data_IF_050553224239
#
_entry.id   IF_050553224239
#
_cell.length_a   1.000
_cell.length_b   1.000
_cell.length_c   1.000
_cell.angle_alpha   90.00
_cell.angle_beta   90.00
_cell.angle_gamma   90.00
#
_symmetry.space_group_name_H-M   'P 1'
#
loop_
_entity.id
_entity.type
_entity.pdbx_description
1 polymer ?
#
# COMPACT_ATOMS: atom_id res chain seq x y z
N UNK A 1 -7.80 0.61 9.68
CA UNK A 1 -7.36 0.25 10.75
C UNK A 1 -7.72 -1.23 11.24
N UNK A 2 -9.47 -1.54 10.89
CA UNK A 2 -9.83 -3.06 11.25
C UNK A 2 -8.57 -3.96 10.01
N UNK A 3 -7.99 -3.70 9.36
CA UNK A 3 -6.92 -4.59 8.14
C UNK A 3 -6.04 -5.00 8.54
N UNK A 4 -5.23 -3.46 9.68
CA UNK A 4 -3.58 -3.87 9.93
C UNK A 4 -4.10 -4.72 11.81
N UNK A 5 -4.75 -5.14 12.31
CA UNK A 5 -4.99 -5.86 13.25
C UNK A 5 -5.16 -7.59 12.54
N UNK A 6 -6.44 -7.28 11.77
CA UNK A 6 -7.47 -8.68 11.45
C UNK A 6 -6.18 -9.36 10.38
N UNK A 7 -5.91 -8.91 9.47
CA UNK A 7 -4.64 -9.04 8.36
C UNK A 7 -3.66 -10.02 8.69
N UNK A 8 -2.78 -9.80 9.93
CA UNK A 8 -1.50 -10.34 10.94
C UNK A 8 -2.10 -11.68 11.15
N UNK A 9 -2.86 -11.43 12.03
CA UNK A 9 -3.77 -12.58 12.38
C UNK A 9 -4.32 -13.43 11.21
N UNK A 10 -4.61 -13.50 10.20
CA UNK A 10 -5.59 -13.81 9.36
C UNK A 10 -4.60 -15.09 8.29
N UNK A 11 -3.23 -14.08 8.52
CA UNK A 11 -2.00 -14.50 7.44
C UNK A 11 -1.18 -15.94 8.36
N UNK A 12 -1.68 -15.48 9.65
CA UNK A 12 -0.88 -16.83 10.66
C UNK A 12 -1.68 -17.83 10.70
N UNK A 13 -3.13 -17.88 10.67
CA UNK A 13 -4.11 -18.55 10.64
C UNK A 13 -4.01 -19.91 9.25
N UNK A 14 -3.81 -18.78 7.77
CA UNK A 14 -3.34 -19.36 6.81
C UNK A 14 -1.90 -19.81 6.62
N UNK A 15 -1.38 -19.61 7.69
CA UNK A 15 0.15 -20.70 7.65
C UNK A 15 1.44 -20.16 6.61
N UNK A 16 0.83 -18.60 6.39
CA UNK A 16 1.91 -18.14 5.09
C UNK A 16 3.22 -18.42 5.91
N UNK A 17 4.49 -18.50 4.98
CA UNK A 17 5.82 -18.55 5.36
C UNK A 17 6.34 -17.08 6.14
N UNK A 18 6.52 -17.58 7.64
CA UNK A 18 7.34 -16.83 8.36
C UNK A 18 8.74 -16.28 8.20
N UNK A 19 9.29 -17.36 7.31
CA UNK A 19 10.52 -17.13 7.58
C UNK A 19 11.03 -16.00 6.48
N UNK A 20 10.58 -15.43 5.42
CA UNK A 20 11.04 -14.61 4.57
C UNK A 20 9.94 -13.12 4.46
N UNK A 21 8.38 -13.26 5.09
CA UNK A 21 7.71 -11.85 5.05
C UNK A 21 7.24 -11.31 3.69
N UNK A 22 7.34 -12.27 2.49
CA UNK A 22 7.70 -11.88 1.05
C UNK A 22 6.31 -12.13 0.80
N UNK A 23 5.69 -13.32 1.23
CA UNK A 23 4.38 -13.61 0.84
C UNK A 23 3.30 -12.94 1.56
N UNK A 24 3.32 -12.93 3.23
CA UNK A 24 2.55 -12.01 3.60
C UNK A 24 2.86 -9.95 3.34
N UNK A 25 3.63 -10.05 2.82
CA UNK A 25 3.90 -8.51 2.23
C UNK A 25 3.18 -8.02 0.76
N UNK A 26 3.34 -9.15 -0.21
CA UNK A 26 2.61 -9.51 -1.73
C UNK A 26 0.77 -9.24 -1.01
N UNK A 27 0.58 -10.30 -0.09
CA UNK A 27 -0.60 -9.98 -0.09
C UNK A 27 -1.74 -9.15 1.24
N UNK A 28 -0.41 -8.34 1.86
CA UNK A 28 -0.98 -7.10 2.53
C UNK A 28 -0.95 -6.22 1.37
N UNK A 29 0.08 -5.72 0.88
CA UNK A 29 0.09 -4.89 -0.54
C UNK A 29 -1.15 -4.76 -1.69
N UNK A 30 -1.42 -6.08 -1.47
CA UNK A 30 -2.52 -6.75 -2.81
C UNK A 30 -3.82 -5.97 -2.63
N UNK A 31 -4.04 -7.05 -0.78
CA UNK A 31 -5.85 -6.86 -0.31
C UNK A 31 -6.03 -5.60 0.31
N UNK A 32 -5.01 -5.05 0.55
CA UNK A 32 -5.65 -3.82 1.65
C UNK A 32 -5.84 -2.84 0.94
N UNK A 33 -6.62 -2.12 0.80
CA UNK A 33 -7.00 -0.98 -0.21
C UNK A 33 -6.72 0.01 0.11
N UNK A 34 -6.13 0.29 1.88
CA UNK A 34 -5.92 1.63 1.93
C UNK A 34 -4.29 2.11 2.06
N UNK A 35 -3.21 2.65 1.88
CA UNK A 35 -1.90 2.48 1.93
C UNK A 35 -1.72 2.78 3.61
N UNK A 36 -2.28 3.79 4.12
CA UNK A 36 -1.43 3.80 5.91
C UNK A 36 -2.11 2.40 6.66
N UNK A 37 -3.08 2.27 5.97
CA UNK A 37 -3.49 0.76 6.63
C UNK A 37 -2.77 -0.53 5.97
N UNK A 38 -1.99 -0.94 4.85
CA UNK A 38 -1.23 -1.69 4.31
C UNK A 38 0.18 -1.57 4.88
N UNK A 39 0.82 -0.29 5.24
CA UNK A 39 1.89 -0.36 5.90
C UNK A 39 1.79 -0.98 7.56
N UNK A 40 0.69 -0.71 8.21
CA UNK A 40 0.58 -0.89 9.55
C UNK A 40 0.53 -2.37 9.76
N UNK A 41 0.14 -2.92 8.91
CA UNK A 41 -0.63 -4.33 8.83
C UNK A 41 0.67 -5.20 8.60
N UNK A 42 1.80 -4.70 7.30
CA UNK A 42 2.69 -4.98 7.34
C UNK A 42 4.18 -5.13 8.71
N UNK A 43 3.95 -4.04 9.26
CA UNK A 43 4.60 -3.33 10.35
C UNK A 43 4.46 -4.58 11.68
N UNK A 44 3.37 -4.67 11.71
CA UNK A 44 3.01 -5.34 12.79
C UNK A 44 3.31 -6.89 12.38
N UNK A 45 2.88 -7.26 11.12
CA UNK A 45 3.69 -8.64 10.87
C UNK A 45 5.36 -8.63 10.79
N UNK A 46 6.25 -7.99 10.62
CA UNK A 46 7.34 -7.83 11.23
C UNK A 46 7.95 -7.72 12.27
N UNK A 47 7.05 -7.22 13.12
CA UNK A 47 7.25 -6.83 14.85
C UNK A 47 6.81 -8.51 15.23
N UNK A 48 5.88 -8.91 14.77
CA UNK A 48 5.28 -10.33 15.56
C UNK A 48 6.35 -11.30 15.36
N UNK A 49 7.05 -11.52 14.25
CA UNK A 49 7.85 -12.37 13.39
C UNK A 49 9.64 -12.15 13.19
N UNK A 50 9.70 -11.23 13.42
CA UNK A 50 11.46 -10.42 14.10
C UNK A 50 12.00 -10.17 12.61
N UNK A 51 10.85 -10.11 11.81
CA UNK A 51 11.61 -9.59 10.20
C UNK A 51 12.38 -8.71 9.58
N UNK A 52 12.32 -7.58 10.68
CA UNK A 52 13.17 -6.17 10.62
C UNK A 52 12.05 -5.46 10.15
N UNK A 53 12.03 -4.93 8.61
CA UNK A 53 11.35 -4.32 7.65
C UNK A 53 11.13 -5.27 6.39
N UNK A 54 11.41 -6.40 6.18
CA UNK A 54 11.62 -7.33 5.07
C UNK A 54 10.05 -7.18 4.65
N UNK A 55 8.94 -7.69 5.21
CA UNK A 55 7.47 -7.71 5.08
C UNK A 55 6.91 -6.47 4.45
N UNK A 56 7.48 -5.03 5.32
CA UNK A 56 7.13 -3.59 5.44
C UNK A 56 7.72 -2.92 3.56
N UNK A 57 8.58 -3.24 3.53
CA UNK A 57 9.17 -2.94 2.08
C UNK A 57 8.46 -3.39 0.83
N UNK A 58 7.96 -4.86 0.84
CA UNK A 58 7.70 -5.44 -0.05
C UNK A 58 6.19 -5.16 -0.16
N UNK A 59 5.42 -4.89 0.88
CA UNK A 59 3.64 -4.62 0.79
C UNK A 59 3.69 -2.90 0.29
N UNK A 60 4.81 -1.81 0.91
CA UNK A 60 4.67 -0.55 0.25
C UNK A 60 5.33 -0.68 -1.06
N UNK A 61 6.31 -1.52 -1.86
CA UNK A 61 6.56 -1.44 -2.90
C UNK A 61 5.38 -1.85 -3.71
N UNK A 62 4.57 -3.10 -3.90
CA UNK A 62 3.24 -3.92 -4.21
C UNK A 62 2.53 -2.47 -4.25
N UNK A 63 2.44 -1.92 -3.21
CA UNK A 63 1.48 -1.00 -3.18
C UNK A 63 1.30 0.05 -4.04
N UNK A 64 3.14 0.97 -4.45
CA UNK A 64 3.01 1.94 -5.01
C UNK A 64 2.94 1.78 -6.29
N UNK A 65 3.66 0.16 -6.84
CA UNK A 65 3.59 -0.04 -8.26
C UNK A 65 2.32 0.33 -8.46
N UNK A 66 1.54 -0.12 -8.12
CA UNK A 66 -0.11 -0.13 -8.53
C UNK A 66 -0.57 1.30 -8.56
N UNK A 67 0.06 2.47 -7.98
CA UNK A 67 0.25 3.63 -8.18
C UNK A 67 0.95 4.71 -8.78
N UNK A 68 1.85 4.10 -9.01
CA UNK A 68 2.78 4.26 -10.51
C UNK A 68 2.22 3.73 -11.88
N UNK A 69 1.66 2.80 -11.48
CA UNK A 69 0.95 2.10 -13.03
C UNK A 69 -0.71 3.45 -13.22
N UNK A 70 -0.63 4.22 -12.71
CA UNK A 70 -2.20 4.87 -12.72
C UNK A 70 -1.23 6.05 -13.46
N UNK A 71 0.22 6.65 -13.72
CA UNK A 71 0.42 7.75 -14.23
C UNK A 71 0.57 7.05 -15.55
N UNK A 72 1.45 6.37 -16.50
CA UNK A 72 1.03 6.02 -17.81
C UNK A 72 0.19 5.89 -18.30
N UNK A 73 -0.52 5.05 -17.71
CA UNK A 73 -2.47 5.02 -17.48
C UNK A 73 -3.11 6.05 -18.16
N UNK A 74 -2.92 7.17 -17.21
CA UNK A 74 -3.24 8.66 -17.47
C UNK A 74 -2.76 9.18 -18.21
N UNK A 75 -1.58 9.14 -18.74
CA UNK A 75 -0.91 9.85 -19.47
C UNK A 75 -1.18 9.63 -21.03
N UNK A 76 -1.46 8.03 -21.31
CA UNK A 76 -1.96 7.66 -22.39
C UNK A 76 -3.27 7.68 -22.83
N UNK A 77 -4.02 7.84 -21.68
CA UNK A 77 -5.60 8.65 -21.92
C UNK A 77 -5.45 9.70 -22.02
N UNK A 78 -4.93 10.57 -21.45
CA UNK A 78 -4.76 11.83 -21.70
C UNK A 78 -4.69 12.70 -22.90
N UNK A 79 -3.00 11.57 -23.91
CA UNK A 79 -2.87 11.81 -24.98
C UNK A 79 -3.69 11.07 -26.06
N UNK A 80 -4.52 10.03 -26.05
CA UNK A 80 -5.65 9.88 -26.61
C UNK A 80 -6.61 10.95 -26.79
N UNK A 81 -7.30 11.37 -25.27
CA UNK A 81 -7.81 12.60 -25.16
C UNK A 81 -7.90 13.82 -26.04
N UNK A 82 -6.45 14.22 -25.76
CA UNK A 82 -6.09 15.38 -26.68
C UNK A 82 -5.54 15.35 -27.99
N UNK A 83 -5.81 13.89 -28.67
CA UNK A 83 -5.51 13.87 -30.03
C UNK A 83 -7.47 13.74 -30.52
N UNK A 84 -7.97 12.99 -29.81
CA UNK A 84 -9.85 12.67 -30.24
C UNK A 84 -10.47 14.06 -30.01
N UNK A 85 -9.63 14.99 -29.00
CA UNK A 85 -10.58 16.06 -28.50
C UNK A 85 -9.94 17.38 -29.88
N UNK A 86 -8.91 17.62 -30.52
CA UNK A 86 -8.56 18.17 -31.81
C UNK A 86 -9.76 17.91 -32.99
N UNK A 87 -10.22 16.21 -33.02
CA UNK A 87 -11.13 16.18 -34.13
C UNK A 87 -12.39 16.60 -33.77
N UNK A 88 -12.72 17.33 -32.90
CA UNK A 88 -14.29 17.79 -32.42
C UNK A 88 -14.28 18.89 -31.78
N UNK A 89 -12.88 19.78 -32.50
CA UNK A 89 -13.46 21.40 -31.67
C UNK A 89 -13.77 22.09 -30.75
N UNK A 90 -13.77 20.66 -29.21
CA UNK A 90 -13.66 21.40 -27.97
C UNK A 90 -12.75 21.69 -27.30
N UNK A 91 -12.39 22.45 -26.96
CA UNK A 91 -11.61 23.53 -25.63
C UNK A 91 -11.39 22.50 -24.64
N UNK A 92 -10.95 21.21 -24.93
CA UNK A 92 -11.04 20.07 -23.68
C UNK A 92 -9.88 21.02 -22.60
N UNK A 93 -10.60 21.53 -21.75
CA UNK A 93 -9.53 21.62 -19.67
C UNK A 93 -8.61 20.84 -20.12
N UNK A 94 -7.20 21.63 -19.90
CA UNK A 94 -6.31 21.03 -20.04
C UNK A 94 -6.03 20.24 -18.51
N UNK A 95 -6.11 18.58 -18.89
CA UNK A 95 -6.32 17.85 -17.75
C UNK A 95 -4.48 18.41 -16.60
N UNK A 96 -4.78 19.38 -15.33
CA UNK A 96 -3.19 19.46 -14.80
C UNK A 96 -2.96 18.16 -14.39
N UNK A 97 -1.75 17.56 -15.18
CA UNK A 97 -1.16 16.50 -14.48
C UNK A 97 -0.36 16.65 -13.40
N UNK A 98 -0.17 17.85 -12.95
CA UNK A 98 0.43 17.96 -10.99
C UNK A 98 -0.62 17.93 -10.34
N UNK A 99 -1.99 18.04 -10.83
CA UNK A 99 -2.84 17.52 -9.29
C UNK A 99 -2.98 16.33 -9.69
N UNK A 100 -2.68 15.56 -10.59
CA UNK A 100 -3.07 14.07 -10.74
C UNK A 100 -1.79 13.24 -9.75
N UNK A 101 -0.60 13.81 -9.79
CA UNK A 101 0.38 13.24 -10.18
C UNK A 101 0.80 12.72 -8.30
N UNK A 102 0.69 11.74 -7.70
CA UNK A 102 1.11 12.03 -6.65
C UNK A 102 2.60 11.80 -6.11
N UNK A 103 3.13 13.20 -5.54
CA UNK A 103 4.30 13.37 -5.39
C UNK A 103 5.10 12.72 -4.13
N UNK A 104 4.12 12.21 -3.60
CA UNK A 104 4.82 10.75 -2.34
C UNK A 104 5.61 10.12 -3.61
N UNK A 105 5.38 9.60 -4.38
CA UNK A 105 6.07 8.26 -5.10
C UNK A 105 7.60 8.87 -5.61
N UNK A 106 7.18 10.12 -5.92
CA UNK A 106 8.85 10.54 -6.34
C UNK A 106 9.71 10.34 -5.11
N UNK A 107 9.24 11.02 -3.79
CA UNK A 107 10.02 10.85 -2.85
C UNK A 107 10.35 9.52 -2.48
N UNK A 108 9.00 7.90 -2.55
CA UNK A 108 9.67 7.35 -2.37
C UNK A 108 10.68 6.68 -3.39
N UNK A 109 10.83 6.75 -4.75
CA UNK A 109 11.26 6.59 -5.33
C UNK A 109 12.81 6.91 -5.38
N UNK A 110 12.84 8.20 -5.26
CA UNK A 110 13.95 8.52 -4.88
C UNK A 110 15.05 8.34 -3.36
N UNK A 111 14.13 7.87 -2.03
CA UNK A 111 14.76 7.26 -1.05
C UNK A 111 15.24 6.34 -1.39
N UNK A 112 14.41 5.18 -2.50
CA UNK A 112 14.77 3.84 -2.52
C UNK A 112 16.09 3.77 -3.12
N UNK A 113 16.52 4.74 -4.50
CA UNK A 113 17.62 4.63 -5.12
C UNK A 113 18.96 4.96 -4.57
N UNK A 114 18.61 6.15 -3.45
CA UNK A 114 19.78 6.46 -2.65
C UNK A 114 19.96 5.45 -1.92
N UNK A 115 18.93 4.98 -0.88
CA UNK A 115 18.92 3.53 -0.08
C UNK A 115 20.42 2.64 -1.00
N UNK A 116 19.87 1.99 -1.88
CA UNK A 116 20.02 1.24 -3.01
C UNK A 116 21.77 1.95 -3.27
N UNK A 117 21.88 3.31 -3.60
CA UNK A 117 22.63 3.39 -3.90
C UNK A 117 24.35 3.27 -3.03
N UNK A 118 23.60 3.60 -1.92
CA UNK A 118 25.14 3.74 -0.41
C UNK A 118 25.12 3.02 0.10
N UNK A 119 24.24 1.66 -0.15
CA UNK A 119 24.48 0.08 0.28
C UNK A 119 25.70 -0.09 -0.98
N UNK A 120 24.94 -0.11 -1.99
CA UNK A 120 26.24 -0.15 -2.89
C UNK A 120 28.01 0.30 -2.87
N UNK A 121 27.83 1.74 -2.60
CA UNK A 121 28.77 2.55 -1.98
C UNK A 121 30.01 2.09 -0.79
N UNK A 122 29.12 0.76 -0.01
CA UNK A 122 29.75 0.15 0.75
C UNK A 122 29.21 1.14 2.60
N UNK A 123 28.27 1.81 2.27
CA UNK A 123 27.83 2.35 3.53
C UNK A 123 27.23 0.78 4.42
N UNK A 124 27.21 1.09 5.59
CA UNK A 124 26.47 -0.48 6.54
C UNK A 124 25.41 -0.15 6.47
N UNK A 125 24.50 -1.25 6.12
CA UNK A 125 23.01 -1.52 6.67
C UNK A 125 22.37 -0.95 8.09
N UNK A 126 23.38 -1.00 8.76
CA UNK A 126 23.25 -0.51 10.36
C UNK A 126 22.77 0.86 10.56
N UNK A 127 23.28 1.80 9.27
CA UNK A 127 23.13 3.42 9.13
C UNK A 127 21.80 3.75 9.13
N UNK A 128 20.53 2.45 8.54
CA UNK A 128 19.34 2.68 8.38
C UNK A 128 18.54 2.09 9.21
N UNK A 129 18.91 1.55 10.15
CA UNK A 129 18.39 0.86 11.39
C UNK A 129 17.61 1.77 12.13
N UNK A 130 18.11 3.13 12.86
CA UNK A 130 17.50 3.93 13.17
C UNK A 130 16.44 4.66 12.45
N UNK A 131 16.47 4.85 11.33
CA UNK A 131 15.56 5.38 10.21
C UNK A 131 14.42 4.71 10.34
N UNK A 132 14.30 3.46 10.15
CA UNK A 132 13.49 2.08 10.17
C UNK A 132 12.77 1.90 11.44
N UNK A 133 13.35 2.31 12.51
CA UNK A 133 12.19 2.49 13.80
C UNK A 133 11.55 3.27 13.57
N UNK A 134 12.06 4.73 13.82
CA UNK A 134 11.29 5.92 13.65
C UNK A 134 10.38 6.04 12.29
N UNK A 135 10.72 5.10 11.19
CA UNK A 135 9.14 4.98 10.34
C UNK A 135 8.18 3.78 10.84
N UNK A 136 8.75 3.23 11.85
CA UNK A 136 7.44 2.06 12.38
C UNK A 136 6.96 2.51 13.54
N UNK A 137 7.56 3.79 14.12
CA UNK A 137 6.95 4.43 15.44
C UNK A 137 5.74 5.45 14.75
N UNK A 138 6.33 6.05 13.38
CA UNK A 138 5.96 7.05 12.84
C UNK A 138 3.94 6.90 12.28
N UNK A 139 4.27 5.20 12.05
CA UNK A 139 3.40 4.52 11.65
C UNK A 139 2.01 4.37 12.79
N UNK A 140 2.88 3.72 14.17
CA UNK A 140 2.30 3.35 15.13
C UNK A 140 1.57 4.68 15.65
N UNK A 141 2.07 5.69 15.92
CA UNK A 141 1.87 7.23 15.48
C UNK A 141 0.67 7.55 14.94
N UNK A 142 0.51 7.27 13.85
CA UNK A 142 -0.53 7.60 12.58
C UNK A 142 -2.07 6.81 12.84
N UNK A 143 -1.31 5.77 13.27
CA UNK A 143 -2.74 5.05 13.65
C UNK A 143 -3.68 5.29 14.43
N UNK A 144 -2.70 5.49 15.68
CA UNK A 144 -3.13 6.24 16.68
C UNK A 144 -3.71 7.74 16.67
N UNK A 145 -3.51 8.51 15.90
CA UNK A 145 -4.22 9.82 15.25
C UNK A 145 -5.34 9.16 14.91
N UNK A 146 -5.22 8.11 13.83
CA UNK A 146 -6.36 7.95 12.72
C UNK A 146 -7.35 7.22 13.73
N UNK A 147 -7.24 6.33 15.22
CA UNK A 147 -8.33 6.02 15.33
C UNK A 147 -9.18 7.27 16.40
N UNK A 148 -7.83 8.03 16.64
CA UNK A 148 -8.71 9.58 17.75
C UNK A 148 -9.36 9.91 16.99
N UNK A 149 -9.01 10.14 15.47
CA UNK A 149 -9.94 10.88 15.19
C UNK A 149 -11.22 10.40 14.33
N UNK A 150 -11.31 9.10 14.21
CA UNK A 150 -12.05 8.32 13.89
C UNK A 150 -13.21 8.19 14.96
N UNK A 151 -14.66 8.73 14.57
CA UNK A 151 -16.12 8.69 14.88
C UNK A 151 -16.46 7.30 14.82
N UNK A 152 -16.51 6.48 15.52
CA UNK A 152 -17.20 4.97 15.52
C UNK A 152 -19.14 5.11 15.47
N UNK A 153 -18.77 5.90 16.55
CA UNK A 153 -20.66 6.35 16.31
C UNK A 153 -21.41 7.06 15.41
N UNK A 154 -20.60 8.11 14.45
CA UNK A 154 -21.08 8.53 13.46
C UNK A 154 -21.10 7.28 12.22
N UNK A 155 -20.11 6.50 12.16
CA UNK A 155 -20.29 5.63 11.15
C UNK A 155 -21.11 4.58 11.42
N UNK A 156 -21.62 4.12 12.20
CA UNK A 156 -22.66 3.10 12.38
C UNK A 156 -24.18 3.97 12.14
N UNK A 157 -24.20 5.30 12.58
CA UNK A 157 -25.29 5.85 12.51
C UNK A 157 -25.56 6.42 11.07
N UNK A 158 -24.20 6.38 9.94
CA UNK A 158 -24.65 6.70 8.71
C UNK A 158 -25.58 5.43 7.90
N UNK A 159 -25.34 4.03 9.07
CA UNK A 159 -26.30 2.93 8.43
C UNK A 159 -25.38 1.71 8.11
N UNK A 160 -25.84 0.61 8.15
CA UNK A 160 -25.38 -0.77 7.97
C UNK A 160 -24.79 -1.24 6.74
N UNK A 161 -25.63 -0.44 5.58
CA UNK A 161 -25.40 -1.18 4.46
C UNK A 161 -23.95 -0.65 3.45
N UNK A 162 -23.56 0.49 3.83
CA UNK A 162 -21.88 1.15 3.13
C UNK A 162 -21.21 0.21 4.25
N UNK A 163 -21.02 -0.34 5.38
CA UNK A 163 -20.19 -1.39 6.24
C UNK A 163 -20.07 -2.61 5.70
N UNK A 164 -21.59 -2.99 4.95
CA UNK A 164 -21.67 -4.37 4.88
C UNK A 164 -20.61 -4.62 2.92
N UNK A 165 -21.09 -3.44 2.61
CA UNK A 165 -20.71 -3.18 0.89
C UNK A 165 -19.35 -3.04 1.09
N UNK A 166 -18.42 -2.29 1.91
CA UNK A 166 -17.24 -2.80 2.64
C UNK A 166 -16.73 -3.52 2.12
N UNK A 167 -17.23 -4.50 3.56
CA UNK A 167 -17.13 -5.94 4.11
C UNK A 167 -16.58 -6.97 2.98
N UNK A 168 -18.07 -6.64 2.50
CA UNK A 168 -17.98 -7.81 0.69
C UNK A 168 -17.04 -7.45 0.21
N UNK A 169 -16.52 -5.80 -0.47
CA UNK A 169 -15.57 -5.73 -1.50
C UNK A 169 -14.48 -6.32 -0.90
N UNK A 170 -14.03 -6.07 0.75
CA UNK A 170 -13.12 -6.39 1.64
C UNK A 170 -12.57 -7.80 0.99
N UNK A 171 -13.70 -8.66 1.65
CA UNK A 171 -13.57 -10.38 1.54
C UNK A 171 -13.22 -10.55 0.19
N UNK A 172 -13.97 -9.91 -1.15
CA UNK A 172 -13.66 -10.41 -2.84
C UNK A 172 -12.46 -9.98 -2.80
N UNK A 173 -11.64 -8.87 -2.60
CA UNK A 173 -9.79 -8.78 -3.16
C UNK A 173 -9.76 -9.69 -2.54
N UNK A 174 -9.95 -10.02 -1.12
CA UNK A 174 -9.23 -10.93 -0.27
C UNK A 174 -8.78 -12.25 -0.90
N UNK A 175 -10.17 -13.23 -1.41
CA UNK A 175 -10.16 -13.88 -1.85
C UNK A 175 -9.67 -13.92 -3.01
N UNK A 176 -9.78 -12.96 -4.10
CA UNK A 176 -8.90 -12.89 -5.53
C UNK A 176 -7.43 -13.07 -5.48
N UNK A 177 -7.25 -12.09 -4.29
CA UNK A 177 -5.46 -11.99 -3.97
C UNK A 177 -5.11 -13.68 -3.50
N UNK A 178 -6.18 -14.61 -2.77
CA UNK A 178 -5.32 -15.55 -1.96
C UNK A 178 -5.11 -16.45 -3.10
N UNK A 179 -5.92 -16.44 -3.88
CA UNK A 179 -6.25 -17.09 -4.79
C UNK A 179 -5.37 -17.41 -6.00
N UNK A 180 -4.64 -15.74 -6.39
CA UNK A 180 -3.50 -15.98 -6.98
C UNK A 180 -1.89 -16.36 -6.75
N UNK A 181 -2.41 -15.75 -5.31
CA UNK A 181 -1.52 -16.53 -4.72
C UNK A 181 -1.08 -17.72 -4.74
N UNK A 182 -1.96 -18.53 -4.21
CA UNK A 182 -2.33 -20.05 -4.20
C UNK A 182 -1.90 -20.50 -6.00
N UNK A 183 -1.96 -20.00 -7.32
CA UNK A 183 -2.46 -20.86 -8.33
C UNK A 183 -0.67 -20.27 -8.92
N UNK A 184 -0.14 -19.44 -7.98
CA UNK A 184 1.44 -18.38 -8.48
C UNK A 184 2.39 -19.49 -7.27
N UNK A 185 2.07 -19.90 -6.44
CA UNK A 185 2.64 -21.01 -5.37
C UNK A 185 3.47 -20.08 -4.54
N UNK A 186 2.93 -18.85 -4.32
CA UNK A 186 3.93 -17.96 -3.19
C UNK A 186 3.13 -18.12 -1.87
N UNK A 187 3.28 -19.00 -1.71
CA UNK A 187 2.91 -19.40 -0.08
C UNK A 187 4.11 -19.40 1.03
#
# INVERSE_FOLDING_TARGET
MLAAVLFPAFGSLLGFSTASGEAFGIFAGTAVNDTSSVTAAAATWDSMWGLGTATLDKAVTVKLTRTLAIIPITMVLALVRARRGKATGSEGKAVNFREIFPFFILYFIAASVITTLALRLGVPAAVFTPVKELSKFLIVLAMVAIGLNSNLVKLVRTGGKPIVLGACCWVGITAVSLLMQHILRIW
#
